data_IF_712378941353
#
_entry.id   IF_712378941353
#
_cell.length_a   1.000
_cell.length_b   1.000
_cell.length_c   1.000
_cell.angle_alpha   90.00
_cell.angle_beta   90.00
_cell.angle_gamma   90.00
#
_symmetry.space_group_name_H-M   'P 1'
#
loop_
_entity.id
_entity.type
_entity.pdbx_description
1 polymer ?
#
# COMPACT_ATOMS: atom_id res chain seq x y z
N UNK A 1 -37.41 15.62 -11.81
CA UNK A 1 -37.04 15.10 -10.26
C UNK A 1 -35.76 14.15 -10.26
N UNK A 2 -34.18 14.45 -10.17
CA UNK A 2 -33.70 12.96 -10.06
C UNK A 2 -34.04 12.24 -8.92
N UNK A 3 -34.42 10.58 -8.85
CA UNK A 3 -34.70 10.19 -7.81
C UNK A 3 -33.60 9.81 -6.89
N UNK A 4 -33.23 10.52 -5.78
CA UNK A 4 -32.14 10.45 -4.37
C UNK A 4 -32.41 8.66 -3.91
N UNK A 5 -32.41 8.04 -4.84
CA UNK A 5 -32.02 6.30 -4.16
C UNK A 5 -30.94 6.08 -3.68
N UNK A 6 -30.33 6.37 -3.20
CA UNK A 6 -29.27 5.91 -2.38
C UNK A 6 -29.75 4.36 -1.93
N UNK A 7 -29.01 3.54 -1.70
CA UNK A 7 -28.94 2.15 -1.13
C UNK A 7 -29.34 2.51 0.13
N UNK A 8 -30.46 2.69 0.58
CA UNK A 8 -31.41 1.84 2.44
C UNK A 8 -29.82 1.45 3.05
N UNK A 9 -29.76 2.71 4.26
CA UNK A 9 -28.63 2.24 4.99
C UNK A 9 -27.27 2.63 4.97
N UNK A 10 -26.99 3.10 3.90
CA UNK A 10 -25.57 4.06 3.67
C UNK A 10 -25.07 5.30 3.82
N UNK A 11 -24.85 5.73 5.02
CA UNK A 11 -24.97 7.21 5.36
C UNK A 11 -23.77 8.03 3.93
N UNK A 12 -24.27 8.88 3.71
CA UNK A 12 -23.23 9.66 2.38
C UNK A 12 -21.79 9.66 3.07
N UNK A 13 -20.87 9.75 2.15
CA UNK A 13 -19.54 9.71 1.95
C UNK A 13 -19.14 10.29 3.17
N UNK A 14 -19.33 12.00 2.97
CA UNK A 14 -18.96 12.73 3.87
C UNK A 14 -19.48 12.44 5.55
N UNK A 15 -20.30 11.92 5.57
CA UNK A 15 -20.82 11.29 7.17
C UNK A 15 -20.10 10.10 7.56
N UNK A 16 -19.37 9.04 6.43
CA UNK A 16 -18.81 8.03 7.05
C UNK A 16 -17.19 8.16 7.57
N UNK A 17 -17.39 7.54 8.75
CA UNK A 17 -16.20 7.67 9.35
C UNK A 17 -14.44 7.59 8.72
N UNK A 18 -13.94 8.45 8.67
CA UNK A 18 -12.68 8.40 7.90
C UNK A 18 -11.77 6.92 8.15
N UNK A 19 -11.62 5.96 7.80
CA UNK A 19 -10.65 4.80 8.05
C UNK A 19 -9.65 4.57 6.98
N UNK A 20 -7.91 4.17 7.65
CA UNK A 20 -7.10 3.99 6.53
C UNK A 20 -7.04 2.68 6.99
N UNK A 21 -6.55 2.29 5.79
CA UNK A 21 -6.44 0.66 5.56
C UNK A 21 -4.91 0.32 5.48
N UNK A 22 -3.82 -0.13 6.48
CA UNK A 22 -2.64 -0.13 6.08
C UNK A 22 -2.41 -1.57 5.63
N UNK A 23 -1.72 -2.07 4.26
CA UNK A 23 -1.32 -3.58 4.07
C UNK A 23 0.01 -3.57 3.84
N UNK A 24 0.48 -4.10 4.70
CA UNK A 24 1.69 -4.91 5.04
C UNK A 24 2.38 -3.76 6.16
N UNK A 25 1.68 -3.61 7.27
CA UNK A 25 1.89 -3.07 8.68
C UNK A 25 2.89 -3.75 9.23
N UNK A 26 4.43 -3.63 8.92
CA UNK A 26 5.92 -3.96 9.18
C UNK A 26 6.12 -2.98 9.69
N UNK A 27 7.29 -2.39 10.35
CA UNK A 27 8.53 -1.34 10.58
C UNK A 27 7.28 0.38 10.72
N UNK A 28 7.45 0.18 8.66
CA UNK A 28 7.21 1.27 8.27
C UNK A 28 5.62 1.79 8.47
N UNK A 29 4.73 0.47 8.12
CA UNK A 29 3.60 0.78 8.48
C UNK A 29 2.87 1.40 10.17
N UNK A 30 3.73 0.94 10.87
CA UNK A 30 3.21 1.27 12.11
C UNK A 30 3.87 2.31 12.68
N UNK A 31 4.85 2.87 12.17
CA UNK A 31 5.01 4.32 12.42
C UNK A 31 4.08 5.41 11.44
N UNK A 32 4.13 4.98 10.32
CA UNK A 32 2.88 5.64 9.69
C UNK A 32 1.76 5.55 10.30
N UNK A 33 1.28 4.52 11.04
CA UNK A 33 0.08 4.65 11.91
C UNK A 33 0.19 5.41 13.19
N UNK A 34 1.49 5.81 13.89
CA UNK A 34 1.17 6.55 14.80
C UNK A 34 1.09 7.91 14.26
N UNK A 35 1.76 8.50 13.10
CA UNK A 35 1.57 9.68 12.78
C UNK A 35 0.21 10.04 11.97
N UNK A 36 -0.86 9.25 12.01
CA UNK A 36 -2.19 9.10 11.96
C UNK A 36 -3.14 10.02 12.75
N UNK A 37 -3.89 10.99 12.29
CA UNK A 37 -4.23 12.10 13.64
C UNK A 37 -5.07 11.47 13.98
N UNK A 38 -5.82 11.29 14.83
CA UNK A 38 -7.73 11.12 15.43
C UNK A 38 -8.97 12.61 14.44
N UNK A 39 -9.79 12.14 14.22
CA UNK A 39 -10.56 10.83 14.39
C UNK A 39 -10.52 9.52 13.69
N UNK A 40 -9.23 9.73 12.42
CA UNK A 40 -8.76 8.63 11.73
C UNK A 40 -8.79 6.78 12.24
N UNK A 41 -9.67 6.02 12.27
CA UNK A 41 -9.57 4.99 12.29
C UNK A 41 -8.45 4.28 11.84
N UNK A 42 -7.51 3.64 12.01
CA UNK A 42 -6.12 2.51 11.47
C UNK A 42 -6.54 1.26 11.61
N UNK A 43 -6.57 0.80 10.10
CA UNK A 43 -7.05 -0.79 10.69
C UNK A 43 -5.69 -1.47 9.88
N UNK A 44 -5.13 -2.37 10.33
CA UNK A 44 -3.73 -3.23 8.85
C UNK A 44 -4.25 -4.57 8.96
N UNK A 45 -4.14 -5.05 7.29
CA UNK A 45 -4.01 -6.49 7.02
C UNK A 45 -2.85 -7.07 7.85
N UNK A 46 -3.15 -8.54 8.13
CA UNK A 46 -2.08 -9.16 8.43
C UNK A 46 -2.45 -10.39 8.47
N UNK A 47 -1.13 -11.46 7.92
CA UNK A 47 -1.57 -13.27 7.85
C UNK A 47 -0.80 -13.74 8.74
N UNK A 48 -0.13 -13.01 9.45
CA UNK A 48 0.18 -13.77 11.13
C UNK A 48 -0.91 -13.17 11.92
N UNK A 49 -1.43 -14.19 12.50
CA UNK A 49 -2.41 -14.16 13.78
C UNK A 49 -1.92 -13.54 14.96
N UNK A 50 -0.16 -13.93 15.14
CA UNK A 50 0.63 -13.03 16.56
C UNK A 50 0.32 -11.86 16.66
N UNK A 51 0.89 -11.00 15.22
CA UNK A 51 1.35 -9.37 15.20
C UNK A 51 -0.53 -9.13 15.82
N UNK A 52 -1.29 -9.98 15.89
CA UNK A 52 -2.77 -9.46 16.02
C UNK A 52 -2.94 -8.63 17.69
N UNK A 53 -2.43 -9.14 18.43
CA UNK A 53 -2.21 -8.47 19.69
C UNK A 53 -1.26 -7.46 19.83
N UNK A 54 -0.09 -7.36 18.64
CA UNK A 54 0.91 -6.32 19.08
C UNK A 54 0.01 -5.09 18.55
N UNK A 55 -0.84 -5.37 17.05
CA UNK A 55 -1.21 -4.02 16.53
C UNK A 55 -2.20 -3.52 17.40
N UNK A 56 -3.16 -4.42 17.93
CA UNK A 56 -4.25 -3.75 18.80
C UNK A 56 -3.93 -2.72 20.24
N UNK A 57 -2.65 -3.83 20.97
CA UNK A 57 -1.92 -3.07 21.92
C UNK A 57 -1.36 -1.26 21.82
N UNK A 58 -1.41 -1.15 20.31
CA UNK A 58 -0.93 0.05 18.89
C UNK A 58 -2.29 1.02 18.70
N UNK A 59 -3.58 0.99 19.47
CA UNK A 59 -4.98 0.61 18.59
C UNK A 59 -4.85 0.81 17.23
N UNK A 60 -4.38 -0.38 16.57
CA UNK A 60 -4.81 -0.47 15.34
C UNK A 60 -5.41 -1.33 15.30
N UNK A 61 -6.63 -1.38 14.67
CA UNK A 61 -7.21 -2.63 14.44
C UNK A 61 -6.83 -3.31 13.31
N UNK A 62 -6.44 -4.76 13.71
CA UNK A 62 -6.29 -5.48 12.54
C UNK A 62 -7.12 -6.86 12.39
N UNK A 63 -7.00 -6.88 10.85
CA UNK A 63 -7.80 -7.39 9.82
C UNK A 63 -6.23 -8.78 9.40
N UNK A 64 -7.28 -10.12 9.66
CA UNK A 64 -7.15 -11.28 9.26
C UNK A 64 -6.79 -11.75 8.21
N UNK A 65 -5.64 -11.63 7.27
CA UNK A 65 -6.18 -12.30 5.78
C UNK A 65 -4.62 -12.31 4.80
N UNK A 66 -4.86 -12.89 4.01
CA UNK A 66 -2.79 -13.60 3.48
C UNK A 66 -3.20 -12.52 1.54
N UNK A 67 -2.28 -11.65 1.40
CA UNK A 67 -2.30 -11.55 -0.08
C UNK A 67 -2.32 -12.73 -1.28
N UNK A 68 -1.85 -13.96 -0.80
CA UNK A 68 -1.43 -15.10 -1.36
C UNK A 68 -2.76 -15.96 -1.49
N UNK A 69 -3.94 -15.29 -0.40
CA UNK A 69 -5.24 -15.86 -0.66
C UNK A 69 -6.69 -15.20 -0.96
N UNK A 70 -6.96 -14.82 -2.00
CA UNK A 70 -7.46 -13.81 -2.41
C UNK A 70 -8.83 -14.11 -1.84
N UNK A 71 -9.58 -15.37 -1.55
CA UNK A 71 -10.56 -15.34 -0.45
C UNK A 71 -10.44 -14.71 0.82
N UNK A 72 -9.47 -14.50 1.72
CA UNK A 72 -9.08 -14.05 2.47
C UNK A 72 -9.44 -12.30 2.46
N UNK A 73 -8.93 -12.06 1.42
CA UNK A 73 -9.50 -10.63 1.23
C UNK A 73 -10.71 -10.16 1.01
N UNK A 74 -11.63 -10.50 0.70
CA UNK A 74 -13.02 -10.32 0.11
C UNK A 74 -13.92 -9.33 0.80
N UNK A 75 -13.53 -9.81 2.33
CA UNK A 75 -13.84 -8.53 3.51
C UNK A 75 -13.28 -7.13 3.28
N UNK A 76 -12.44 -6.94 2.64
CA UNK A 76 -11.65 -5.40 2.60
C UNK A 76 -12.20 -4.54 1.46
N UNK A 77 -13.39 -5.24 0.85
CA UNK A 77 -13.98 -4.01 -0.09
C UNK A 77 -14.98 -3.28 0.45
N UNK A 78 -14.58 -2.12 0.38
CA UNK A 78 -15.51 -1.00 1.12
C UNK A 78 -15.35 -0.61 2.36
N UNK A 79 -14.15 -1.16 3.02
CA UNK A 79 -13.92 -1.39 4.49
C UNK A 79 -13.42 0.85 4.62
N UNK A 80 -12.48 0.28 3.72
CA UNK A 80 -11.52 1.95 4.15
C UNK A 80 -11.71 2.72 2.68
N UNK A 81 -11.16 4.32 3.66
CA UNK A 81 -11.93 5.40 2.65
C UNK A 81 -10.62 6.23 2.14
N UNK A 82 -9.32 5.43 2.94
CA UNK A 82 -7.56 5.82 2.77
C UNK A 82 -7.19 4.20 2.53
N UNK A 83 -6.08 4.02 1.58
CA UNK A 83 -5.05 3.19 1.59
C UNK A 83 -3.70 3.00 2.00
N UNK A 84 -3.11 2.45 2.32
CA UNK A 84 -1.44 2.36 2.23
C UNK A 84 -1.11 1.24 2.00
N UNK A 85 -0.03 0.86 1.04
CA UNK A 85 0.24 -0.78 0.57
C UNK A 85 1.51 -0.76 0.40
N UNK A 86 2.00 -1.08 1.55
CA UNK A 86 3.58 -1.39 2.04
C UNK A 86 4.10 -2.98 1.95
N UNK A 87 2.98 -4.05 1.82
CA UNK A 87 3.69 -5.02 1.73
C UNK A 87 4.18 -5.71 0.66
N UNK A 88 5.51 -6.64 0.68
CA UNK A 88 6.46 -6.75 -0.49
C UNK A 88 5.60 -7.58 -1.77
N UNK A 89 6.20 -7.57 -3.04
CA UNK A 89 5.63 -8.74 -3.54
C UNK A 89 6.11 -9.78 -3.45
N UNK A 90 5.84 -11.09 -4.05
CA UNK A 90 5.83 -12.28 -3.77
C UNK A 90 7.58 -12.24 -3.85
N UNK A 91 8.41 -13.37 -3.57
CA UNK A 91 9.81 -13.26 -3.66
C UNK A 91 10.12 -13.79 -5.18
N UNK A 92 9.28 -14.32 -5.58
CA UNK A 92 9.47 -15.37 -7.04
C UNK A 92 8.67 -14.78 -8.10
N UNK A 93 9.33 -15.10 -9.10
CA UNK A 93 8.07 -14.61 -10.18
C UNK A 93 8.64 -13.09 -10.60
N UNK A 94 8.14 -12.71 -11.33
CA UNK A 94 8.57 -11.46 -12.97
C UNK A 94 7.19 -10.47 -12.22
N UNK A 95 5.90 -10.92 -11.69
CA UNK A 95 5.07 -9.75 -11.48
C UNK A 95 4.10 -9.90 -10.18
N UNK A 96 3.47 -9.24 -9.73
CA UNK A 96 2.72 -9.23 -8.54
C UNK A 96 1.56 -9.40 -8.21
N UNK A 97 1.09 -10.90 -8.14
CA UNK A 97 -0.03 -11.61 -8.18
C UNK A 97 -0.49 -10.91 -6.81
N UNK A 98 0.13 -10.52 -5.67
CA UNK A 98 -0.88 -10.25 -4.16
C UNK A 98 -0.85 -8.47 -4.66
N UNK A 99 -0.16 -7.77 -5.40
CA UNK A 99 -1.19 -6.49 -5.59
C UNK A 99 -2.37 -6.58 -6.49
N UNK A 100 -2.39 -7.31 -7.67
CA UNK A 100 -3.42 -8.06 -8.24
C UNK A 100 -4.52 -8.30 -7.65
N UNK A 101 -4.64 -10.10 -6.41
CA UNK A 101 -5.54 -9.96 -5.65
C UNK A 101 -5.89 -8.84 -4.86
N UNK A 102 -5.37 -8.29 -3.92
CA UNK A 102 -5.65 -6.92 -3.60
C UNK A 102 -6.85 -6.03 -4.31
N UNK A 103 -6.51 -5.42 -5.30
CA UNK A 103 -6.75 -4.78 -6.18
C UNK A 103 -8.35 -5.51 -6.99
N UNK A 104 -8.30 -6.50 -7.02
CA UNK A 104 -10.07 -7.14 -7.61
C UNK A 104 -10.37 -7.73 -6.25
N UNK A 105 -9.96 -7.81 -5.12
CA UNK A 105 -10.91 -7.68 -4.27
C UNK A 105 -11.67 -6.85 -3.79
N UNK A 106 -11.14 -5.29 -3.88
CA UNK A 106 -11.55 -4.03 -3.77
C UNK A 106 -12.72 -3.45 -4.98
N UNK A 107 -12.36 -4.30 -5.92
CA UNK A 107 -13.50 -4.16 -7.32
C UNK A 107 -14.97 -4.54 -6.93
N UNK A 108 -15.08 -4.85 -5.88
CA UNK A 108 -16.29 -5.97 -5.63
C UNK A 108 -17.48 -4.68 -4.64
N UNK A 109 -16.75 -3.67 -4.29
CA UNK A 109 -17.54 -2.29 -3.61
C UNK A 109 -16.82 -1.06 -3.83
N UNK A 110 -17.26 -0.24 -3.47
CA UNK A 110 -16.43 1.15 -3.32
C UNK A 110 -14.72 1.29 -2.87
N UNK A 111 -14.26 2.09 -3.48
CA UNK A 111 -12.72 1.77 -3.62
C UNK A 111 -12.69 3.23 -2.55
N UNK A 112 -11.10 2.96 -1.75
CA UNK A 112 -10.88 3.95 -1.44
C UNK A 112 -10.47 4.99 -2.16
N UNK A 113 -10.59 6.36 -1.30
CA UNK A 113 -10.84 7.69 -2.19
C UNK A 113 -9.14 7.81 -2.86
N UNK A 114 -8.02 7.30 -1.32
CA UNK A 114 -6.89 7.53 -1.87
C UNK A 114 -6.14 6.53 -1.57
N UNK A 115 -5.11 5.82 -2.46
CA UNK A 115 -4.30 5.08 -2.27
C UNK A 115 -2.46 5.75 -2.46
N UNK A 116 -1.90 4.99 -1.45
CA UNK A 116 -0.29 5.41 -2.08
C UNK A 116 0.25 4.06 -1.61
N UNK A 117 0.55 4.19 -2.68
CA UNK A 117 1.71 2.54 -2.95
C UNK A 117 3.20 2.41 -2.70
N UNK A 118 3.76 1.95 -1.78
CA UNK A 118 5.32 1.49 -1.25
C UNK A 118 6.08 1.12 -2.56
N UNK A 119 6.73 1.50 -3.42
CA UNK A 119 7.51 1.17 -4.74
C UNK A 119 9.02 1.42 -4.17
N UNK A 120 9.79 0.98 -5.08
CA UNK A 120 11.61 1.40 -4.76
C UNK A 120 12.00 2.18 -5.89
N UNK A 121 12.90 2.80 -5.60
CA UNK A 121 13.94 3.43 -6.81
C UNK A 121 14.48 2.87 -7.69
N UNK A 122 14.55 1.16 -6.71
CA UNK A 122 15.14 0.36 -8.28
C UNK A 122 14.37 -0.04 -8.92
N UNK A 123 13.25 0.55 -9.40
CA UNK A 123 12.66 0.29 -10.46
C UNK A 123 13.29 1.47 -11.50
N UNK A 124 14.13 2.51 -11.44
CA UNK A 124 14.64 3.05 -12.51
C UNK A 124 16.14 2.37 -12.83
N UNK A 125 16.38 1.21 -12.33
CA UNK A 125 17.59 0.30 -12.91
C UNK A 125 19.19 0.93 -12.40
N UNK A 126 20.12 0.75 -13.07
CA UNK A 126 21.16 1.35 -12.85
C UNK A 126 21.37 2.72 -13.78
N UNK A 127 21.14 4.16 -13.09
CA UNK A 127 21.71 5.29 -13.62
C UNK A 127 22.87 6.03 -13.61
N UNK A 128 24.34 5.26 -13.27
CA UNK A 128 25.15 6.03 -13.01
C UNK A 128 25.66 7.08 -12.33
N UNK A 129 24.65 7.13 -11.61
CA UNK A 129 24.99 8.44 -10.60
C UNK A 129 24.69 9.57 -10.86
N UNK A 130 23.45 9.34 -12.49
CA UNK A 130 22.59 10.67 -12.58
C UNK A 130 21.45 10.96 -11.52
N UNK A 131 21.15 12.19 -11.59
CA UNK A 131 19.75 12.52 -10.93
C UNK A 131 18.65 12.10 -11.52
N UNK A 132 17.42 11.48 -11.06
CA UNK A 132 16.72 10.91 -11.40
C UNK A 132 15.42 11.35 -11.06
N UNK A 133 14.34 11.95 -12.09
CA UNK A 133 13.27 12.21 -11.76
C UNK A 133 11.97 11.33 -11.52
N UNK A 134 10.86 11.94 -10.47
CA UNK A 134 9.79 10.98 -11.23
C UNK A 134 9.38 10.54 -12.37
N UNK A 135 9.22 11.46 -13.56
CA UNK A 135 8.91 11.23 -14.89
C UNK A 135 10.02 10.31 -15.44
N UNK A 136 10.91 9.95 -14.95
CA UNK A 136 12.09 9.30 -16.00
C UNK A 136 11.10 7.71 -16.40
N UNK A 137 11.69 7.29 -17.23
CA UNK A 137 11.07 6.01 -18.08
C UNK A 137 11.90 4.88 -16.44
N UNK A 138 11.04 3.61 -16.27
CA UNK A 138 11.40 2.89 -15.61
C UNK A 138 12.46 1.83 -16.27
N UNK A 139 13.63 1.54 -16.20
CA UNK A 139 14.35 0.45 -16.46
C UNK A 139 14.63 -0.56 -15.55
N UNK A 140 13.75 -1.45 -14.90
CA UNK A 140 14.09 -2.43 -14.01
C UNK A 140 15.43 -3.24 -14.54
N UNK A 141 15.81 -4.10 -14.01
CA UNK A 141 16.74 -4.91 -14.20
C UNK A 141 16.45 -6.10 -13.13
N UNK A 142 16.16 -5.89 -12.21
CA UNK A 142 16.12 -7.24 -10.96
C UNK A 142 14.36 -7.83 -11.11
N UNK A 143 14.69 -9.01 -11.15
CA UNK A 143 13.04 -9.43 -10.41
C UNK A 143 12.39 -8.94 -9.70
N UNK A 144 12.63 -8.70 -8.51
CA UNK A 144 12.32 -7.20 -7.55
C UNK A 144 11.88 -6.23 -8.64
N UNK A 145 12.23 -5.89 -8.88
CA UNK A 145 11.83 -4.84 -9.64
C UNK A 145 11.15 -4.56 -10.68
N UNK A 146 10.77 -5.17 -11.42
CA UNK A 146 10.27 -6.19 -12.54
C UNK A 146 8.50 -6.15 -11.91
N UNK A 147 8.61 -7.02 -10.46
CA UNK A 147 7.63 -7.36 -9.11
C UNK A 147 6.72 -5.63 -9.46
N UNK A 148 7.94 -4.62 -8.91
CA UNK A 148 7.07 -3.59 -7.98
C UNK A 148 6.56 -2.91 -9.29
N UNK A 149 7.47 -2.58 -10.44
CA UNK A 149 6.80 -1.94 -12.41
C UNK A 149 5.36 -2.15 -12.22
N UNK A 150 5.36 -3.93 -12.28
CA UNK A 150 4.00 -4.51 -12.65
C UNK A 150 3.00 -3.68 -11.54
N UNK A 151 3.56 -3.88 -10.20
CA UNK A 151 2.03 -3.67 -9.23
C UNK A 151 1.85 -1.56 -9.83
N UNK A 152 3.37 -1.11 -10.24
CA UNK A 152 2.70 0.63 -10.64
C UNK A 152 2.05 0.50 -11.57
N UNK A 153 2.08 -0.07 -12.46
CA UNK A 153 1.73 -0.13 -13.74
C UNK A 153 -0.21 -0.40 -13.29
N UNK A 154 0.13 -1.42 -12.84
CA UNK A 154 -1.77 -2.28 -12.33
C UNK A 154 -2.70 -0.63 -11.88
N UNK A 155 -1.73 -0.30 -10.28
CA UNK A 155 -2.34 0.63 -9.82
C UNK A 155 -2.36 2.24 -10.67
N UNK A 156 -2.00 2.27 -11.72
CA UNK A 156 -2.02 3.57 -12.54
C UNK A 156 -3.09 3.40 -13.45
N UNK A 157 -3.35 2.06 -13.73
CA UNK A 157 -4.52 1.52 -14.76
C UNK A 157 -5.87 1.91 -14.10
N UNK A 158 -5.59 1.16 -12.82
CA UNK A 158 -7.05 1.54 -12.01
C UNK A 158 -7.07 2.93 -11.29
N UNK A 159 -6.44 3.60 -11.31
CA UNK A 159 -6.61 5.01 -10.85
C UNK A 159 -6.78 5.92 -11.97
N UNK A 160 -7.17 5.18 -13.12
CA UNK A 160 -7.46 6.06 -14.14
C UNK A 160 -9.10 5.55 -14.77
N UNK A 161 -9.38 4.74 -13.85
CA UNK A 161 -10.93 4.25 -13.68
C UNK A 161 -12.51 5.00 -13.71
N UNK A 162 -13.07 4.53 -14.61
CA UNK A 162 -14.97 5.30 -14.34
C UNK A 162 -15.55 4.28 -13.39
N UNK A 163 -16.61 4.62 -13.23
CA UNK A 163 -17.38 4.00 -12.43
C UNK A 163 -17.39 3.80 -11.14
N UNK A 164 -17.04 3.00 -10.20
CA UNK A 164 -16.45 2.76 -8.60
C UNK A 164 -15.21 3.15 -8.53
N UNK A 165 -14.54 3.42 -9.63
CA UNK A 165 -13.14 4.00 -9.54
C UNK A 165 -13.36 5.51 -9.73
N UNK A 166 -14.31 6.24 -10.53
CA UNK A 166 -13.96 7.24 -10.28
C UNK A 166 -13.75 8.66 -8.88
N UNK A 167 -12.73 9.07 -9.38
CA UNK A 167 -11.77 9.77 -8.33
C UNK A 167 -11.24 9.76 -7.22
N UNK A 168 -10.83 7.94 -7.32
CA UNK A 168 -9.75 7.68 -6.84
C UNK A 168 -8.03 8.15 -7.19
N UNK A 169 -7.50 8.91 -6.04
CA UNK A 169 -6.05 9.04 -6.05
C UNK A 169 -5.27 8.27 -5.88
N UNK A 170 -4.22 7.78 -6.70
CA UNK A 170 -3.43 6.87 -6.44
C UNK A 170 -1.84 7.20 -6.58
N UNK A 171 -1.52 7.23 -5.86
CA UNK A 171 0.29 7.70 -5.34
C UNK A 171 1.17 6.80 -5.21
N UNK A 172 2.57 6.76 -5.58
CA UNK A 172 3.04 6.17 -5.94
C UNK A 172 4.86 6.80 -5.69
N UNK A 173 4.91 5.92 -4.46
CA UNK A 173 6.09 6.81 -3.94
C UNK A 173 7.59 5.48 -3.77
N UNK A 174 8.38 5.83 -4.63
CA UNK A 174 9.74 4.96 -5.41
C UNK A 174 10.64 5.43 -4.18
N UNK A 175 10.56 4.74 -3.09
CA UNK A 175 11.52 4.94 -1.96
C UNK A 175 13.18 3.98 -2.11
N UNK A 176 13.66 4.92 -2.02
CA UNK A 176 15.23 4.27 -1.70
C UNK A 176 15.45 3.65 -0.43
N UNK A 177 16.42 3.73 0.32
CA UNK A 177 17.04 3.12 1.29
C UNK A 177 16.05 3.70 2.39
N UNK A 178 15.46 2.19 3.53
CA UNK A 178 14.87 2.78 4.24
C UNK A 178 15.98 2.45 5.66
N UNK A 179 16.19 3.95 5.95
CA UNK A 179 16.89 3.58 7.94
C UNK A 179 15.94 4.61 8.76
N UNK A 180 16.11 4.32 9.77
CA UNK A 180 16.04 4.88 11.05
C UNK A 180 16.74 4.95 12.50
N UNK A 181 17.11 5.82 12.87
CA UNK A 181 18.05 5.98 14.53
C UNK A 181 17.84 4.82 15.63
N UNK A 182 16.45 4.69 15.23
CA UNK A 182 16.35 3.58 16.23
C UNK A 182 15.98 2.09 15.67
N UNK A 183 16.32 2.02 14.30
CA UNK A 183 16.13 0.63 14.21
C UNK A 183 18.04 0.36 13.40
N UNK A 184 18.08 -1.00 14.11
CA UNK A 184 19.09 -1.83 13.73
C UNK A 184 19.45 -2.23 12.35
N UNK A 185 20.95 -1.71 11.96
CA UNK A 185 21.35 -1.90 10.83
C UNK A 185 20.51 -1.18 9.55
N UNK A 186 21.59 -0.83 8.22
CA UNK A 186 21.17 -0.07 7.25
C UNK A 186 21.44 1.02 7.42
N UNK A 187 22.34 1.61 8.17
CA UNK A 187 22.12 3.43 7.97
C UNK A 187 23.74 3.45 6.76
N UNK A 188 23.27 4.61 6.34
CA UNK A 188 24.05 5.00 5.49
C UNK A 188 25.60 5.07 6.02
N UNK A 189 25.81 5.09 7.02
CA UNK A 189 27.25 5.17 8.06
C UNK A 189 27.42 3.29 8.23
N UNK A 190 26.49 2.80 8.72
CA UNK A 190 26.91 1.08 8.84
C UNK A 190 27.43 0.91 7.01
N UNK A 191 26.58 1.13 6.09
CA UNK A 191 27.11 0.26 4.97
C UNK A 191 28.23 1.16 4.43
N UNK A 192 28.88 2.27 4.67
CA UNK A 192 29.92 2.93 4.64
C UNK A 192 31.29 2.20 5.26
N UNK A 193 30.80 1.64 6.52
CA UNK A 193 31.79 0.92 7.39
C UNK A 193 32.16 -0.29 7.01
N UNK A 194 31.28 -1.05 6.27
CA UNK A 194 30.91 -2.02 5.96
C UNK A 194 31.32 -2.29 4.64
N UNK A 195 31.80 -1.11 3.84
CA UNK A 195 32.33 -1.35 2.38
C UNK A 195 31.22 -1.77 1.29
N UNK A 196 29.86 -1.75 1.86
CA UNK A 196 28.55 -1.72 1.12
C UNK A 196 27.92 -0.62 0.29
N UNK A 197 28.41 -0.42 -0.66
CA UNK A 197 27.40 0.59 -1.78
C UNK A 197 26.03 0.59 -1.17
#
# INVERSE_FOLDING_TARGET
MPSNQTPLGALPARFRRQRLLIVGCGDVGQRVARLVPAPLRVMALTSSPENCAVLRAQGILPLQGNLDNAQSLRRLAGLATRMVHLAPPPTEGWSDPRTLALLRSLDRRAWPRSWVYGSTSGVYGDCHGAWVHESQPVTPFTPRAYRRVDAEKRLRWHGKGTGVRQGVRASILRIPGIYALDRYGGTPQERLRKGTP
#
